data_IF_308497219529
#
_entry.id   IF_308497219529
#
_cell.length_a   1.000
_cell.length_b   1.000
_cell.length_c   1.000
_cell.angle_alpha   90.00
_cell.angle_beta   90.00
_cell.angle_gamma   90.00
#
_symmetry.space_group_name_H-M   'P 1'
#
loop_
_entity.id
_entity.type
_entity.pdbx_description
1 polymer ?
#
# COMPACT_ATOMS: atom_id res chain seq x y z
N UNK A 1 10.42 8.48 17.02
CA UNK A 1 9.11 8.03 17.07
C UNK A 1 9.22 6.12 16.62
N UNK A 2 9.88 5.96 15.67
CA UNK A 2 9.86 4.40 15.16
C UNK A 2 10.90 3.51 15.84
N UNK A 3 11.70 4.40 16.47
CA UNK A 3 12.70 3.44 17.41
C UNK A 3 11.89 2.92 18.35
N UNK A 4 10.96 4.00 19.18
CA UNK A 4 10.70 3.30 20.06
C UNK A 4 9.36 2.67 19.63
N UNK A 5 8.90 2.70 19.14
CA UNK A 5 7.84 1.73 18.51
C UNK A 5 8.05 0.71 18.39
N UNK A 6 9.46 -0.15 17.30
CA UNK A 6 9.91 -1.43 17.46
C UNK A 6 10.34 -1.81 18.42
N UNK A 7 11.24 -0.96 19.54
CA UNK A 7 11.35 -1.21 21.15
C UNK A 7 10.20 -1.72 21.43
N UNK A 8 8.98 -1.43 20.93
CA UNK A 8 7.93 -1.93 22.02
C UNK A 8 7.21 -3.09 21.48
N UNK A 9 7.63 -3.40 20.17
CA UNK A 9 7.32 -4.04 19.63
C UNK A 9 8.79 -5.50 19.76
N UNK A 10 9.74 -5.11 19.94
CA UNK A 10 10.74 -5.90 20.04
C UNK A 10 10.43 -6.52 21.54
N UNK A 11 9.98 -5.58 22.87
CA UNK A 11 9.73 -6.27 24.49
C UNK A 11 8.81 -7.10 24.40
N UNK A 12 7.93 -7.47 23.27
CA UNK A 12 7.12 -8.49 23.34
C UNK A 12 8.07 -9.49 22.89
N UNK A 13 8.65 -9.82 21.34
CA UNK A 13 9.46 -10.41 21.19
C UNK A 13 10.68 -11.28 22.16
N UNK A 14 11.19 -10.10 22.94
CA UNK A 14 11.71 -10.59 24.02
C UNK A 14 10.89 -11.36 25.19
N UNK A 15 9.71 -11.02 25.63
CA UNK A 15 8.58 -12.00 26.43
C UNK A 15 8.75 -13.00 25.52
N UNK A 16 8.18 -13.20 24.75
CA UNK A 16 7.56 -14.79 23.80
C UNK A 16 9.01 -16.22 24.21
N UNK A 17 10.37 -15.37 23.45
CA UNK A 17 11.27 -15.92 23.99
C UNK A 17 11.68 -16.73 25.35
N UNK A 18 11.43 -15.73 26.21
CA UNK A 18 11.49 -16.17 27.76
C UNK A 18 9.76 -17.26 27.96
N UNK A 19 8.90 -16.82 27.32
CA UNK A 19 7.35 -17.29 28.42
C UNK A 19 7.17 -18.14 26.59
N UNK A 20 7.54 -18.85 26.02
CA UNK A 20 6.84 -19.55 24.82
C UNK A 20 6.13 -19.87 24.54
N UNK A 21 4.95 -20.10 26.06
CA UNK A 21 3.26 -20.43 26.32
C UNK A 21 2.05 -18.79 25.87
N UNK A 22 3.23 -17.88 25.61
CA UNK A 22 2.38 -16.24 25.12
C UNK A 22 2.98 -16.46 23.40
N UNK A 23 3.41 -17.07 22.81
CA UNK A 23 3.55 -17.22 21.62
C UNK A 23 2.05 -17.18 20.81
N UNK A 24 1.67 -16.38 19.99
CA UNK A 24 0.48 -16.07 19.60
C UNK A 24 0.21 -17.89 18.44
N UNK A 25 -0.47 -17.98 18.32
CA UNK A 25 -1.15 -19.23 17.83
C UNK A 25 -0.72 -19.60 16.39
N UNK A 26 -1.02 -18.66 15.82
CA UNK A 26 -0.36 -18.36 14.31
C UNK A 26 0.65 -18.61 13.89
N UNK A 27 1.68 -18.45 14.63
CA UNK A 27 2.99 -18.78 14.97
C UNK A 27 3.31 -20.25 15.02
N UNK A 28 2.86 -20.64 16.22
CA UNK A 28 2.57 -21.87 16.34
C UNK A 28 2.12 -23.21 15.34
N UNK A 29 1.16 -22.68 14.52
CA UNK A 29 0.57 -23.35 13.43
C UNK A 29 1.06 -23.40 12.27
N UNK A 30 2.39 -21.78 11.55
CA UNK A 30 3.12 -22.05 10.54
C UNK A 30 4.74 -22.54 11.07
N UNK A 31 4.50 -22.42 12.19
CA UNK A 31 6.09 -22.98 12.86
C UNK A 31 7.13 -21.88 12.60
N UNK A 32 6.62 -20.66 12.48
CA UNK A 32 7.69 -19.52 12.71
C UNK A 32 8.18 -18.80 14.13
N UNK A 33 8.62 -18.04 13.54
CA UNK A 33 9.01 -16.99 14.78
C UNK A 33 8.28 -15.43 14.84
N UNK A 34 8.22 -14.72 15.85
CA UNK A 34 8.62 -13.51 15.54
C UNK A 34 9.93 -12.53 14.99
N UNK A 35 10.08 -12.28 13.90
CA UNK A 35 11.31 -11.45 13.89
C UNK A 35 11.21 -10.09 14.62
N UNK A 36 12.67 -9.52 14.73
CA UNK A 36 13.15 -8.15 15.46
C UNK A 36 12.73 -7.32 14.84
N UNK A 37 12.25 -6.33 14.83
CA UNK A 37 12.27 -4.70 13.75
C UNK A 37 13.57 -4.13 14.46
N UNK A 38 13.66 -3.67 13.52
CA UNK A 38 14.55 -2.26 13.50
C UNK A 38 13.74 -1.14 12.99
N UNK A 39 13.89 0.09 13.56
CA UNK A 39 13.37 1.35 13.19
C UNK A 39 12.57 1.78 11.52
N UNK A 40 14.01 1.64 11.29
CA UNK A 40 12.91 1.49 9.16
C UNK A 40 12.03 0.37 8.84
N UNK A 41 11.57 -0.99 9.43
CA UNK A 41 10.55 -1.89 9.51
C UNK A 41 9.57 -1.13 9.58
N UNK A 42 9.25 -0.28 10.21
CA UNK A 42 8.04 0.40 10.65
C UNK A 42 7.47 1.32 9.41
N UNK A 43 8.69 2.00 8.64
CA UNK A 43 8.58 2.55 7.67
C UNK A 43 8.24 1.48 6.20
N UNK A 44 9.32 0.75 6.26
CA UNK A 44 9.44 -0.88 5.07
C UNK A 44 8.17 -1.41 5.36
N UNK A 45 7.66 -1.49 6.01
CA UNK A 45 6.56 -2.72 5.94
C UNK A 45 5.10 -1.78 5.47
N UNK A 46 4.76 -0.33 5.54
CA UNK A 46 4.02 0.69 5.24
C UNK A 46 4.26 0.87 3.83
N UNK A 47 5.23 1.44 2.76
CA UNK A 47 5.36 1.23 1.68
C UNK A 47 4.96 0.34 0.53
N UNK A 48 5.14 -1.12 1.15
CA UNK A 48 4.37 -2.25 0.27
C UNK A 48 2.63 -1.72 0.00
N UNK A 49 1.86 -1.02 0.95
CA UNK A 49 0.58 -0.79 0.99
C UNK A 49 -0.22 -0.03 0.15
N UNK A 50 0.68 1.28 0.03
CA UNK A 50 0.19 3.15 0.04
C UNK A 50 -0.38 3.21 -1.38
N UNK A 51 -0.07 2.62 -2.43
CA UNK A 51 -0.22 2.74 -4.18
C UNK A 51 0.39 1.50 -4.74
N UNK A 52 -0.33 0.97 -5.87
CA UNK A 52 0.24 0.13 -7.06
C UNK A 52 -0.82 0.24 -8.16
N UNK A 53 -0.51 1.56 -8.95
CA UNK A 53 -0.67 2.09 -10.08
C UNK A 53 -0.30 1.36 -11.28
N UNK A 54 0.72 0.83 -11.21
CA UNK A 54 2.02 0.76 -12.24
C UNK A 54 1.33 -0.29 -12.92
N UNK A 55 0.75 -1.27 -12.35
CA UNK A 55 -0.14 -2.05 -13.46
C UNK A 55 -1.58 -1.64 -13.84
N UNK A 56 -2.01 -0.60 -13.83
CA UNK A 56 -3.20 0.39 -14.53
C UNK A 56 -2.51 1.24 -15.33
N UNK A 57 -1.12 1.17 -15.26
CA UNK A 57 -0.59 2.06 -16.08
C UNK A 57 0.10 1.04 -17.81
N UNK A 58 0.13 0.03 -17.45
CA UNK A 58 0.86 -0.91 -18.09
C UNK A 58 -0.51 -1.43 -19.04
N UNK A 59 -1.79 -1.78 -18.15
CA UNK A 59 -3.51 -1.94 -18.79
C UNK A 59 -3.45 -1.15 -19.82
N UNK A 60 -3.12 0.57 -19.78
CA UNK A 60 -3.36 1.65 -20.30
C UNK A 60 -2.87 1.85 -21.85
N UNK A 61 -1.74 1.20 -21.37
CA UNK A 61 -0.63 1.44 -22.54
C UNK A 61 -0.98 0.04 -23.24
N UNK A 62 -1.71 -0.92 -23.14
CA UNK A 62 -2.27 -2.17 -23.71
C UNK A 62 -3.49 -1.80 -24.10
N UNK A 63 -4.52 -1.15 -23.52
CA UNK A 63 -5.25 -0.40 -24.40
C UNK A 63 -5.83 0.55 -25.42
N UNK A 64 -4.45 1.40 -25.49
CA UNK A 64 -4.31 2.34 -25.99
C UNK A 64 -3.44 2.09 -27.27
N UNK A 65 -2.40 0.77 -27.32
CA UNK A 65 -1.81 0.23 -28.28
C UNK A 65 -2.89 -0.48 -29.19
N UNK A 66 -4.15 -1.16 -28.74
CA UNK A 66 -4.79 -2.18 -29.46
C UNK A 66 -6.43 -1.05 -29.81
N UNK A 67 -6.78 0.07 -29.07
CA UNK A 67 -7.81 0.65 -29.24
C UNK A 67 -7.65 2.13 -29.03
N UNK A 68 -8.49 2.54 -27.92
CA UNK A 68 -8.44 4.35 -28.08
C UNK A 68 -8.70 4.88 -26.72
N UNK A 69 -8.52 6.16 -26.43
CA UNK A 69 -8.46 6.30 -24.86
C UNK A 69 -10.48 6.81 -24.30
N UNK A 70 -11.15 5.89 -25.80
CA UNK A 70 -12.86 5.90 -25.02
C UNK A 70 -12.69 4.96 -24.29
N UNK A 71 -12.10 3.66 -24.63
CA UNK A 71 -11.90 1.73 -24.07
C UNK A 71 -11.30 2.28 -23.09
N UNK A 72 -10.04 3.05 -22.79
CA UNK A 72 -9.43 3.08 -21.50
C UNK A 72 -10.03 3.59 -20.05
N UNK A 73 -11.24 4.77 -20.98
CA UNK A 73 -12.21 5.48 -20.22
C UNK A 73 -12.78 4.34 -19.39
N UNK A 74 -13.62 3.37 -20.06
CA UNK A 74 -14.67 2.39 -19.57
C UNK A 74 -13.71 1.53 -18.93
N UNK A 75 -12.79 1.14 -19.14
CA UNK A 75 -11.71 0.18 -17.96
C UNK A 75 -11.51 0.55 -16.83
N UNK A 76 -11.39 2.58 -17.00
CA UNK A 76 -11.24 2.75 -15.56
C UNK A 76 -11.60 4.06 -15.94
N UNK A 77 -12.85 4.20 -15.33
CA UNK A 77 -13.65 5.26 -14.76
C UNK A 77 -12.95 6.43 -13.92
N UNK A 78 -12.14 7.37 -13.88
CA UNK A 78 -11.90 8.12 -12.58
C UNK A 78 -12.79 9.50 -12.48
N UNK A 79 -13.10 10.20 -11.40
CA UNK A 79 -13.84 11.05 -10.51
C UNK A 79 -13.09 11.63 -10.22
N UNK A 80 -12.89 12.84 -10.71
CA UNK A 80 -13.07 13.83 -11.66
C UNK A 80 -12.57 13.51 -13.34
N UNK A 81 -13.38 13.25 -14.52
CA UNK A 81 -12.60 12.54 -15.57
C UNK A 81 -10.77 13.42 -15.67
N UNK A 82 -10.09 12.40 -16.10
CA UNK A 82 -9.02 13.42 -16.11
C UNK A 82 -8.50 12.75 -18.07
N UNK A 83 -8.17 13.36 -18.74
CA UNK A 83 -7.43 13.60 -19.97
C UNK A 83 -6.55 13.18 -19.52
N UNK A 84 -5.77 12.17 -19.83
CA UNK A 84 -4.68 11.65 -20.21
C UNK A 84 -4.20 11.47 -21.57
N UNK A 85 -3.07 12.46 -22.05
CA UNK A 85 -2.40 11.83 -23.57
C UNK A 85 -1.59 11.64 -23.11
N UNK A 86 -1.55 10.92 -24.35
CA UNK A 86 -0.31 9.63 -23.88
C UNK A 86 0.74 10.08 -24.26
N UNK A 87 1.86 10.25 -23.70
CA UNK A 87 3.56 10.84 -23.95
C UNK A 87 4.01 9.79 -25.24
N UNK A 88 4.68 10.37 -26.56
CA UNK A 88 5.26 9.83 -27.52
C UNK A 88 5.83 8.49 -27.33
N UNK A 89 5.86 7.46 -27.61
CA UNK A 89 6.23 6.36 -27.76
C UNK A 89 5.64 5.21 -26.60
N UNK A 90 4.46 5.74 -25.79
CA UNK A 90 3.76 5.10 -25.40
C UNK A 90 3.34 3.31 -25.37
N UNK A 91 3.05 3.51 -26.46
CA UNK A 91 2.76 2.46 -27.34
C UNK A 91 3.91 1.43 -27.50
N UNK A 92 4.99 1.10 -26.86
CA UNK A 92 6.00 0.86 -26.60
C UNK A 92 6.18 -0.40 -25.44
N UNK A 93 5.15 0.29 -24.62
CA UNK A 93 5.07 -0.19 -23.01
C UNK A 93 4.28 -1.38 -23.38
N UNK A 94 3.59 -1.03 -24.16
CA UNK A 94 2.44 -2.16 -24.77
C UNK A 94 3.57 -3.74 -25.16
N UNK A 95 4.41 -3.32 -26.31
CA UNK A 95 5.12 -4.15 -27.22
C UNK A 95 6.09 -4.69 -25.94
N UNK A 96 6.84 -3.77 -24.75
CA UNK A 96 7.70 -4.44 -24.48
C UNK A 96 7.37 -5.61 -23.57
N UNK A 97 8.17 -7.00 -23.29
CA UNK A 97 7.85 -7.45 -22.56
C UNK A 97 7.90 -7.01 -21.49
N UNK A 98 6.88 -7.46 -20.74
CA UNK A 98 6.28 -6.95 -18.95
C UNK A 98 7.39 -8.58 -18.51
N UNK A 99 8.48 -8.28 -18.30
CA UNK A 99 9.38 -8.92 -17.60
C UNK A 99 9.07 -8.31 -16.37
N UNK A 100 8.33 -7.85 -15.43
CA UNK A 100 7.96 -8.10 -14.07
C UNK A 100 8.99 -9.90 -14.03
N UNK A 101 9.79 -10.21 -13.69
CA UNK A 101 10.16 -12.01 -14.03
C UNK A 101 9.26 -12.34 -13.00
N UNK A 102 8.44 -13.17 -13.35
CA UNK A 102 7.40 -13.71 -12.68
C UNK A 102 7.69 -14.25 -11.39
N UNK A 103 9.14 -15.30 -11.26
CA UNK A 103 10.01 -15.56 -9.93
C UNK A 103 10.41 -14.04 -9.29
N UNK A 104 10.34 -13.14 -9.50
CA UNK A 104 11.05 -12.07 -8.28
C UNK A 104 9.16 -11.51 -7.99
N UNK A 105 8.22 -11.70 -8.95
CA UNK A 105 7.15 -11.48 -8.59
C UNK A 105 6.57 -12.75 -7.34
N UNK A 106 6.50 -13.74 -8.10
CA UNK A 106 6.61 -15.04 -7.30
C UNK A 106 7.39 -15.37 -5.73
N UNK A 107 8.42 -14.75 -5.63
CA UNK A 107 9.57 -14.48 -4.83
C UNK A 107 9.29 -14.23 -3.82
N UNK A 108 8.88 -12.87 -3.94
CA UNK A 108 7.90 -11.92 -3.17
C UNK A 108 6.39 -12.14 -2.77
N UNK A 109 6.13 -13.36 -2.95
CA UNK A 109 4.59 -13.87 -3.17
C UNK A 109 4.69 -15.07 -2.63
N UNK A 110 5.73 -16.10 -3.02
CA UNK A 110 6.11 -17.29 -2.09
C UNK A 110 6.39 -17.44 -0.67
N UNK A 111 6.62 -16.30 0.08
CA UNK A 111 7.02 -16.28 1.34
C UNK A 111 5.51 -15.75 2.01
N UNK A 112 4.43 -15.34 1.23
CA UNK A 112 3.47 -15.03 2.06
C UNK A 112 2.09 -16.16 1.51
N UNK A 113 1.80 -16.96 2.19
CA UNK A 113 0.91 -18.09 2.46
C UNK A 113 -0.68 -17.37 1.58
N UNK A 114 -1.42 -16.54 1.85
CA UNK A 114 -2.47 -15.68 1.13
C UNK A 114 -2.59 -15.16 -0.51
N UNK A 115 -1.34 -15.64 -1.12
CA UNK A 115 -1.24 -14.88 -2.21
C UNK A 115 -1.18 -16.25 -3.28
N UNK A 116 -1.20 -17.52 -2.97
CA UNK A 116 -0.96 -18.71 -3.59
C UNK A 116 -2.44 -19.07 -4.54
N UNK A 117 -3.69 -18.16 -4.12
CA UNK A 117 -4.28 -18.23 -4.71
C UNK A 117 -5.27 -16.95 -5.91
N UNK A 118 -3.91 -16.21 -5.66
CA UNK A 118 -4.07 -14.93 -7.09
C UNK A 118 -3.33 -15.47 -8.02
N UNK A 119 -3.93 -16.78 -8.93
CA UNK A 119 -2.72 -17.15 -10.03
C UNK A 119 -3.17 -16.26 -11.31
N UNK A 120 -4.10 -15.19 -11.50
CA UNK A 120 -4.73 -14.59 -12.48
C UNK A 120 -4.70 -13.04 -12.10
N UNK A 121 -3.70 -12.16 -13.05
CA UNK A 121 -4.01 -11.07 -12.83
C UNK A 121 -5.42 -10.31 -13.04
N UNK A 122 -6.20 -11.08 -13.57
CA UNK A 122 -7.89 -10.68 -13.07
C UNK A 122 -8.28 -10.75 -11.50
N UNK A 123 -7.65 -11.67 -10.70
CA UNK A 123 -7.90 -11.73 -9.49
C UNK A 123 -7.37 -10.65 -8.84
N UNK A 124 -6.13 -10.47 -8.94
CA UNK A 124 -5.52 -9.02 -8.62
C UNK A 124 -6.25 -7.80 -8.27
N UNK A 125 -6.45 -7.83 -9.92
CA UNK A 125 -7.40 -6.34 -10.28
C UNK A 125 -8.95 -6.39 -9.79
N UNK A 126 -9.38 -7.81 -9.05
CA UNK A 126 -10.59 -7.73 -8.56
C UNK A 126 -10.86 -7.75 -6.81
N UNK A 127 -9.55 -7.90 -6.52
CA UNK A 127 -9.38 -7.89 -4.70
C UNK A 127 -9.46 -6.14 -4.79
N UNK A 128 -8.89 -5.35 -5.73
CA UNK A 128 -8.92 -4.38 -5.87
C UNK A 128 -10.38 -3.51 -5.43
N UNK A 129 -10.87 -3.89 -6.41
CA UNK A 129 -12.73 -3.67 -6.70
C UNK A 129 -13.53 -3.38 -5.48
N UNK A 130 -13.21 -3.93 -4.30
CA UNK A 130 -14.13 -4.57 -3.01
C UNK A 130 -13.45 -3.94 -2.27
N UNK A 131 -12.03 -3.01 -1.87
CA UNK A 131 -11.63 -2.26 -1.39
C UNK A 131 -12.29 -0.73 -1.42
N UNK A 132 -12.74 -0.07 -0.55
CA UNK A 132 -13.45 1.31 -0.54
C UNK A 132 -13.42 2.11 0.75
N UNK A 133 -14.33 2.93 1.11
CA UNK A 133 -14.14 3.99 2.25
C UNK A 133 -15.25 5.21 1.72
N UNK A 134 -16.12 5.42 3.58
CA UNK A 134 -17.28 6.07 2.84
C UNK A 134 -16.67 6.96 4.50
N UNK A 135 -16.53 8.99 3.94
CA UNK A 135 -16.29 9.25 5.45
C UNK A 135 -17.22 10.77 4.93
N UNK A 136 -17.93 11.32 6.06
CA UNK A 136 -18.52 12.24 6.23
C UNK A 136 -18.93 13.15 7.46
N UNK A 137 -18.71 14.29 6.99
CA UNK A 137 -18.19 15.73 8.18
C UNK A 137 -19.48 16.25 8.18
N UNK A 138 -20.33 16.21 9.79
CA UNK A 138 -21.29 16.82 9.68
C UNK A 138 -21.09 18.45 10.19
N UNK A 139 -21.03 19.63 9.94
CA UNK A 139 -20.83 20.52 10.71
C UNK A 139 -21.98 20.68 11.99
N UNK A 140 -21.77 21.34 13.02
CA UNK A 140 -21.92 21.59 13.97
C UNK A 140 -23.15 22.28 14.36
N UNK A 141 -23.41 23.19 13.23
CA UNK A 141 -24.97 23.70 12.83
C UNK A 141 -25.76 22.82 12.27
N UNK A 142 -25.46 21.30 12.49
CA UNK A 142 -26.65 20.69 11.75
C UNK A 142 -26.58 19.19 13.00
N UNK A 143 -26.19 19.61 13.97
CA UNK A 143 -26.20 18.46 15.10
C UNK A 143 -26.40 19.23 16.39
N UNK A 144 -27.25 18.29 17.12
CA UNK A 144 -28.07 18.90 18.49
C UNK A 144 -27.23 19.53 19.51
N UNK A 145 -26.10 18.85 19.59
CA UNK A 145 -25.02 18.52 20.82
C UNK A 145 -23.98 20.46 20.08
N UNK A 146 -24.41 21.14 18.63
CA UNK A 146 -23.20 22.01 18.44
C UNK A 146 -21.98 21.94 17.85
N UNK A 147 -21.64 20.27 17.83
CA UNK A 147 -20.42 20.07 17.74
C UNK A 147 -20.41 19.20 16.47
N UNK A 148 -19.14 19.13 15.46
CA UNK A 148 -19.21 18.71 14.18
C UNK A 148 -19.51 17.00 14.31
N UNK A 149 -19.77 16.31 13.34
CA UNK A 149 -19.80 14.81 13.71
C UNK A 149 -18.70 14.65 12.90
N UNK A 150 -18.00 13.11 12.63
CA UNK A 150 -17.07 12.63 11.80
C UNK A 150 -17.75 11.41 11.62
N UNK A 151 -17.77 10.84 10.87
CA UNK A 151 -17.95 9.50 10.51
C UNK A 151 -17.22 8.86 9.39
N UNK A 152 -16.91 7.51 9.62
CA UNK A 152 -15.43 7.22 9.36
C UNK A 152 -16.10 5.48 8.46
N UNK A 153 -15.87 5.01 7.48
CA UNK A 153 -16.55 3.64 7.19
C UNK A 153 -15.72 3.13 6.17
N UNK A 154 -14.53 2.53 6.30
CA UNK A 154 -12.95 2.01 5.13
C UNK A 154 -13.63 0.35 5.53
N UNK A 155 -14.03 0.04 4.09
CA UNK A 155 -14.13 -1.15 3.76
C UNK A 155 -12.88 -1.74 3.44
N UNK A 156 -13.06 -2.76 4.22
CA UNK A 156 -11.85 -3.87 4.33
C UNK A 156 -12.05 -5.09 4.44
N UNK A 157 -11.27 -6.02 3.77
CA UNK A 157 -11.68 -7.53 4.55
C UNK A 157 -11.35 -7.97 5.69
N UNK A 158 -12.15 -8.47 6.03
CA UNK A 158 -12.61 -9.47 7.21
C UNK A 158 -11.50 -10.37 8.08
N UNK A 159 -10.83 -10.01 8.85
CA UNK A 159 -9.72 -11.12 8.89
C UNK A 159 -9.13 -10.84 10.34
N UNK A 160 -8.63 -11.90 10.89
CA UNK A 160 -7.76 -12.01 12.45
C UNK A 160 -6.98 -12.46 12.23
N UNK A 161 -5.64 -11.72 12.57
CA UNK A 161 -5.95 -10.58 13.43
C UNK A 161 -6.82 -9.52 12.46
N UNK A 162 -7.39 -8.73 13.24
CA UNK A 162 -7.84 -7.34 12.30
C UNK A 162 -6.69 -6.41 12.03
N UNK A 163 -6.82 -5.77 10.30
CA UNK A 163 -6.32 -5.32 10.38
C UNK A 163 -5.82 -3.59 10.99
N UNK A 164 -7.50 -3.27 11.53
CA UNK A 164 -7.24 -2.23 12.76
C UNK A 164 -7.52 -2.60 14.03
N UNK A 165 -6.84 -1.22 15.02
CA UNK A 165 -7.56 -2.16 16.22
C UNK A 165 -8.23 -0.68 17.08
N UNK A 166 -8.78 -0.53 18.24
CA UNK A 166 -9.30 0.68 18.57
C UNK A 166 -8.02 0.86 19.63
N UNK A 167 -8.37 2.70 19.93
CA UNK A 167 -6.75 2.84 21.03
C UNK A 167 -7.01 4.26 21.60
N UNK A 168 -7.47 4.44 22.83
CA UNK A 168 -6.90 5.82 23.52
C UNK A 168 -5.71 5.98 24.27
N UNK A 169 -5.17 6.83 23.69
CA UNK A 169 -3.56 7.19 24.18
C UNK A 169 -3.88 8.35 24.72
N UNK A 170 -3.71 8.28 26.43
CA UNK A 170 -3.60 9.20 27.05
C UNK A 170 -2.02 9.98 28.11
N UNK A 171 -1.37 10.88 27.44
CA UNK A 171 -0.54 11.57 28.81
C UNK A 171 -0.48 13.08 28.87
N UNK A 172 0.49 13.17 29.36
CA UNK A 172 0.49 14.65 30.23
C UNK A 172 0.78 15.81 28.40
N UNK A 173 -0.55 16.12 28.45
CA UNK A 173 -0.22 17.38 27.31
C UNK A 173 -0.86 16.47 25.71
N UNK A 174 -1.45 15.23 25.82
CA UNK A 174 -1.52 14.59 24.57
C UNK A 174 -2.76 13.73 25.19
N UNK A 175 -3.84 13.82 24.37
CA UNK A 175 -4.87 13.11 24.35
C UNK A 175 -6.02 12.58 23.54
N UNK A 176 -5.53 11.51 22.72
CA UNK A 176 -6.21 10.97 21.07
C UNK A 176 -6.70 9.66 21.51
N UNK A 177 -8.22 9.96 20.70
CA UNK A 177 -8.69 8.08 20.80
C UNK A 177 -8.89 8.20 19.25
N UNK A 178 -8.86 7.12 18.57
CA UNK A 178 -9.61 6.33 17.52
C UNK A 178 -8.69 4.59 16.85
N UNK A 179 -8.54 4.75 15.60
CA UNK A 179 -8.15 3.58 15.17
C UNK A 179 -6.86 3.77 14.26
N UNK A 180 -5.78 3.08 15.10
CA UNK A 180 -4.26 2.45 14.20
C UNK A 180 -3.83 1.04 13.42
N UNK A 181 -3.36 1.01 12.96
CA UNK A 181 -2.58 -0.10 12.46
C UNK A 181 -1.70 -0.99 13.06
N UNK A 182 -1.55 -1.94 13.20
CA UNK A 182 -0.66 -2.70 14.49
C UNK A 182 0.98 -2.31 13.84
N UNK A 183 1.39 -2.23 12.18
CA UNK A 183 2.43 -1.94 12.02
C UNK A 183 3.00 -0.54 12.10
N UNK A 184 2.28 0.68 12.55
CA UNK A 184 2.31 1.85 12.02
C UNK A 184 1.91 2.70 13.28
N UNK A 185 3.17 3.45 14.22
CA UNK A 185 2.55 4.26 15.48
C UNK A 185 1.62 5.23 15.15
N UNK A 186 0.63 5.71 16.13
CA UNK A 186 -0.52 6.47 16.21
C UNK A 186 -1.33 6.34 15.87
N UNK A 187 -2.50 7.32 15.83
CA UNK A 187 -4.02 7.12 15.63
C UNK A 187 -4.40 7.82 13.95
N UNK A 188 -4.37 6.77 13.52
CA UNK A 188 -4.64 7.05 11.76
C UNK A 188 -5.78 7.71 11.29
N UNK A 189 -7.14 7.70 11.98
CA UNK A 189 -8.55 7.99 11.90
C UNK A 189 -9.11 8.07 13.73
N UNK A 190 -9.13 9.02 14.13
CA UNK A 190 -9.82 9.72 15.26
C UNK A 190 -10.00 10.95 15.53
N UNK A 191 -10.18 11.66 16.60
CA UNK A 191 -9.70 12.68 17.55
C UNK A 191 -8.71 12.68 18.55
N UNK A 192 -8.67 14.34 18.82
CA UNK A 192 -7.98 14.77 19.97
C UNK A 192 -8.47 15.36 20.59
N UNK A 193 -10.31 15.33 20.57
CA UNK A 193 -11.02 16.42 21.09
C UNK A 193 -10.91 17.53 20.59
N UNK A 194 -9.40 18.25 19.74
CA UNK A 194 -10.14 20.01 19.20
C UNK A 194 -9.97 19.38 17.98
N UNK A 195 -9.62 18.18 17.30
CA UNK A 195 -9.90 18.41 15.79
C UNK A 195 -10.03 16.43 15.39
N UNK A 196 -10.23 16.40 14.34
CA UNK A 196 -10.61 14.66 13.96
C UNK A 196 -10.40 14.88 12.71
N UNK A 197 -9.80 13.78 12.37
CA UNK A 197 -8.97 13.12 11.43
C UNK A 197 -9.81 11.49 10.52
N UNK A 198 -9.90 11.58 9.39
CA UNK A 198 -9.85 9.98 8.50
C UNK A 198 -9.38 10.47 7.71
N UNK A 199 -9.63 9.10 6.48
CA UNK A 199 -8.58 8.67 5.75
C UNK A 199 -9.75 7.71 4.94
N UNK A 200 -10.20 7.72 3.57
CA UNK A 200 -10.54 6.85 2.17
C UNK A 200 -9.33 7.11 1.25
N UNK A 201 -9.37 5.48 0.55
CA UNK A 201 -8.84 5.66 -0.18
C UNK A 201 -9.12 6.15 -1.37
N UNK A 202 -7.67 6.77 -1.94
CA UNK A 202 -8.01 7.79 -3.10
C UNK A 202 -7.29 7.40 -4.17
N UNK A 203 -7.54 7.35 -5.36
CA UNK A 203 -6.70 6.17 -6.57
C UNK A 203 -5.72 7.17 -7.47
N UNK A 204 -5.21 7.84 -6.06
CA UNK A 204 -3.85 8.80 -6.54
C UNK A 204 -2.83 8.01 -7.51
N UNK A 205 -2.48 8.81 -8.45
CA UNK A 205 -1.57 8.39 -9.82
C UNK A 205 -0.05 8.36 -8.95
N UNK A 206 0.58 7.84 -8.94
CA UNK A 206 1.59 7.69 -7.90
C UNK A 206 3.06 6.76 -7.78
N UNK A 207 2.45 5.97 -9.25
CA UNK A 207 3.92 5.18 -9.42
C UNK A 207 3.46 5.58 -11.55
N UNK A 208 4.93 5.45 -11.90
CA UNK A 208 5.02 5.65 -13.23
C UNK A 208 5.77 4.89 -13.51
N UNK A 209 5.30 4.44 -15.48
CA UNK A 209 6.16 3.27 -15.57
C UNK A 209 7.53 4.11 -16.66
N UNK A 210 8.59 3.71 -16.72
CA UNK A 210 9.98 4.01 -17.25
C UNK A 210 10.33 3.17 -18.06
N UNK A 211 10.34 3.20 -19.68
CA UNK A 211 10.67 2.31 -20.58
C UNK A 211 12.19 3.02 -20.86
N UNK A 212 13.66 2.44 -20.81
CA UNK A 212 15.09 2.58 -20.57
C UNK A 212 15.56 1.89 -22.30
N UNK A 213 16.23 3.10 -22.75
CA UNK A 213 16.97 2.35 -24.00
C UNK A 213 17.94 1.58 -23.01
N UNK A 214 18.39 0.54 -23.27
CA UNK A 214 19.65 0.15 -23.15
C UNK A 214 20.88 -0.08 -23.79
N UNK A 215 21.67 0.01 -23.83
CA UNK A 215 23.03 -0.44 -24.44
C UNK A 215 23.27 -2.14 -24.97
N UNK A 216 23.48 -2.45 -26.37
CA UNK A 216 23.41 -3.85 -26.67
C UNK A 216 24.70 -4.55 -26.34
N UNK A 217 25.52 -4.01 -25.99
CA UNK A 217 26.99 -4.22 -25.53
C UNK A 217 27.41 -4.03 -23.89
N UNK A 218 26.25 -3.91 -23.42
CA UNK A 218 25.95 -3.19 -22.17
C UNK A 218 24.77 -3.41 -21.51
N UNK A 219 24.06 -3.95 -21.22
CA UNK A 219 22.34 -4.24 -20.71
C UNK A 219 22.20 -3.33 -19.44
N UNK A 220 23.54 -3.11 -18.42
CA UNK A 220 23.39 -2.39 -17.40
C UNK A 220 23.34 -1.13 -17.27
N UNK A 221 23.78 -0.73 -18.60
CA UNK A 221 23.90 0.67 -19.05
C UNK A 221 22.46 1.47 -19.62
N UNK A 222 22.11 2.39 -19.11
CA UNK A 222 20.67 2.68 -20.06
C UNK A 222 20.98 4.40 -20.16
N UNK A 223 20.28 4.80 -21.40
CA UNK A 223 20.31 6.24 -21.93
C UNK A 223 19.25 7.06 -20.87
N UNK A 224 20.02 8.59 -20.30
CA UNK A 224 19.29 9.55 -19.36
C UNK A 224 20.37 10.62 -20.02
N UNK A 225 19.50 11.62 -19.38
CA UNK A 225 20.34 13.07 -19.56
C UNK A 225 21.03 13.79 -21.43
N UNK A 226 20.97 12.70 -22.19
CA UNK A 226 21.48 12.98 -23.34
C UNK A 226 23.32 11.95 -22.92
N UNK A 227 23.30 11.30 -22.49
CA UNK A 227 24.01 10.33 -22.08
C UNK A 227 23.85 8.95 -21.76
N UNK A 228 24.90 8.07 -21.39
CA UNK A 228 25.02 6.46 -20.57
C UNK A 228 24.83 6.61 -19.35
N UNK A 229 24.19 5.86 -18.58
CA UNK A 229 24.69 6.00 -16.97
C UNK A 229 23.96 4.78 -17.01
N UNK A 230 24.94 3.94 -15.26
CA UNK A 230 24.93 2.86 -15.18
C UNK A 230 24.01 2.49 -14.02
N UNK A 231 23.41 1.32 -13.91
CA UNK A 231 22.20 0.89 -12.97
C UNK A 231 23.12 0.53 -12.27
N UNK A 232 22.73 0.82 -11.03
CA UNK A 232 23.07 0.38 -9.37
C UNK A 232 22.21 -0.31 -9.15
N UNK A 233 22.85 -1.84 -8.72
CA UNK A 233 21.77 -2.93 -8.10
C UNK A 233 22.03 -2.54 -6.57
N UNK A 234 21.25 -2.67 -5.74
CA UNK A 234 20.77 -3.47 -4.50
C UNK A 234 19.90 -4.46 -4.10
N UNK A 235 20.96 -4.85 -3.51
CA UNK A 235 20.20 -6.54 -2.73
C UNK A 235 19.53 -5.83 -1.41
N UNK A 236 18.35 -6.41 -0.87
CA UNK A 236 17.72 -6.34 0.24
C UNK A 236 16.90 -7.74 0.32
#
# INVERSE_FOLDING_TARGET
ICARFAAGINAYVDLVEREPERLPEEFRLFGTKPARWRPEDVVRIRSHGLTRNALSELARAHVLAGADAAADRLRNAVEPPIEVAPVPGFDRLAMAPVTFPPERLAATLDEAPLWRVATDLGEVLRAQEFEGSNNWAVHGSRTETGRPILATDPHRTHAVPSLRYLVHLTAPGFDAIGAGEPSVPGIMMGHNGTAAFSLTIFGADQEDVYLYETRPDDPESYRYGGGWERMRTVEE
#
